data_IF_358912185948
#
_entry.id   IF_358912185948
#
_cell.length_a   1.000
_cell.length_b   1.000
_cell.length_c   1.000
_cell.angle_alpha   90.00
_cell.angle_beta   90.00
_cell.angle_gamma   90.00
#
_symmetry.space_group_name_H-M   'P 1'
#
loop_
_entity.id
_entity.type
_entity.pdbx_description
1 polymer ?
#
# COMPACT_ATOMS: atom_id res chain seq x y z
N UNK A 1 2.52 -38.72 0.67
CA UNK A 1 0.72 -37.68 1.23
C UNK A 1 0.06 -37.59 -0.10
N UNK A 2 -1.22 -38.02 0.43
CA UNK A 2 -2.36 -37.52 -0.74
C UNK A 2 -2.68 -35.75 -0.45
N UNK A 3 -3.88 -35.47 -1.32
CA UNK A 3 -3.91 -34.24 -1.65
C UNK A 3 -4.57 -33.77 -0.37
N UNK A 4 -5.49 -35.21 0.09
CA UNK A 4 -6.62 -34.34 0.87
C UNK A 4 -5.97 -33.90 2.33
N UNK A 5 -4.90 -34.69 2.46
CA UNK A 5 -3.71 -34.64 3.78
C UNK A 5 -3.07 -32.93 3.52
N UNK A 6 -2.38 -32.92 2.54
CA UNK A 6 -2.05 -31.71 1.99
C UNK A 6 -2.94 -30.39 2.16
N UNK A 7 -4.01 -30.57 1.92
CA UNK A 7 -5.09 -29.85 1.67
C UNK A 7 -5.48 -29.29 3.62
N UNK A 8 -5.47 -30.56 4.02
CA UNK A 8 -5.67 -29.65 5.45
C UNK A 8 -4.53 -28.99 6.10
N UNK A 9 -3.34 -29.57 5.75
CA UNK A 9 -2.27 -29.06 6.39
C UNK A 9 -1.93 -27.69 5.74
N UNK A 10 -2.22 -27.57 4.63
CA UNK A 10 -2.33 -25.54 4.24
C UNK A 10 -3.39 -25.13 4.67
N UNK A 11 -4.43 -25.60 5.08
CA UNK A 11 -5.84 -24.69 5.63
C UNK A 11 -5.28 -24.74 7.24
N UNK A 12 -4.34 -25.62 8.07
CA UNK A 12 -4.03 -25.27 8.86
C UNK A 12 -2.98 -24.04 9.28
N UNK A 13 -1.82 -24.09 8.29
CA UNK A 13 -0.78 -23.37 8.66
C UNK A 13 -0.77 -22.05 8.44
N UNK A 14 -2.37 -21.88 7.11
CA UNK A 14 -2.63 -20.70 6.75
C UNK A 14 -3.51 -20.15 7.92
N UNK A 15 -4.49 -20.93 8.61
CA UNK A 15 -4.98 -20.31 10.01
C UNK A 15 -3.71 -19.77 11.25
N UNK A 16 -2.94 -20.33 11.33
CA UNK A 16 -2.17 -20.21 11.99
C UNK A 16 -1.70 -19.03 11.85
N UNK A 17 -0.94 -19.00 10.51
CA UNK A 17 -0.12 -17.79 10.10
C UNK A 17 -1.37 -16.21 10.38
N UNK A 18 -2.68 -16.26 10.16
CA UNK A 18 -3.60 -15.66 10.43
C UNK A 18 -3.51 -14.84 12.12
N UNK A 19 -3.58 -16.15 12.65
CA UNK A 19 -3.71 -16.28 14.21
C UNK A 19 -2.40 -15.17 14.80
N UNK A 20 -1.15 -15.85 14.59
CA UNK A 20 0.10 -15.02 14.94
C UNK A 20 0.21 -13.67 14.06
N UNK A 21 -0.26 -13.24 13.19
CA UNK A 21 -0.31 -12.01 12.20
C UNK A 21 -1.36 -10.81 13.55
N UNK A 22 -2.36 -11.55 13.63
CA UNK A 22 -3.25 -10.73 14.43
C UNK A 22 -3.01 -10.74 16.12
N UNK A 23 -2.29 -11.85 16.62
CA UNK A 23 -1.42 -11.07 17.92
C UNK A 23 -0.04 -10.12 17.67
N UNK A 24 0.31 -10.25 17.09
CA UNK A 24 1.25 -9.74 16.45
C UNK A 24 0.46 -7.93 16.34
N UNK A 25 0.28 -8.21 15.85
CA UNK A 25 -1.20 -6.27 15.88
C UNK A 25 -1.40 -6.41 16.84
N UNK A 26 -1.71 -6.86 17.75
CA UNK A 26 -2.46 -6.47 18.86
C UNK A 26 -1.67 -5.81 19.89
N UNK A 27 -0.24 -6.77 19.77
CA UNK A 27 0.89 -6.42 20.52
C UNK A 27 1.95 -5.10 20.35
N UNK A 28 1.66 -4.59 18.80
CA UNK A 28 1.96 -3.19 18.19
C UNK A 28 0.80 -2.54 18.84
N UNK A 29 -0.38 -2.80 18.96
CA UNK A 29 -1.25 -1.46 18.94
C UNK A 29 -0.67 -0.56 19.77
N UNK A 30 -1.02 -0.64 21.17
CA UNK A 30 -0.24 0.51 21.63
C UNK A 30 0.91 0.58 22.20
N UNK A 31 1.97 0.34 21.25
CA UNK A 31 2.96 1.18 21.12
C UNK A 31 3.21 1.63 20.03
N UNK A 32 2.16 1.63 18.91
CA UNK A 32 1.98 2.71 17.89
C UNK A 32 1.32 3.81 17.98
N UNK A 33 -0.04 3.54 18.86
CA UNK A 33 -0.59 4.55 19.99
C UNK A 33 0.00 5.87 20.40
N UNK A 34 1.41 5.20 21.18
CA UNK A 34 2.09 6.23 22.04
C UNK A 34 3.01 6.68 21.29
N UNK A 35 4.06 5.93 20.09
CA UNK A 35 4.70 6.89 19.19
C UNK A 35 3.43 8.25 18.87
N UNK A 36 2.06 7.91 18.52
CA UNK A 36 1.76 8.50 17.35
C UNK A 36 1.42 9.87 18.48
N UNK A 37 1.09 9.63 19.69
CA UNK A 37 0.92 10.96 20.59
C UNK A 37 2.33 11.45 20.73
N UNK A 38 3.30 10.42 21.14
CA UNK A 38 4.64 11.60 21.59
C UNK A 38 4.80 12.14 20.18
N UNK A 39 4.46 11.62 18.80
CA UNK A 39 4.73 12.80 17.80
C UNK A 39 3.83 13.88 17.63
N UNK A 40 3.00 13.86 17.71
CA UNK A 40 2.10 15.08 18.44
C UNK A 40 2.22 16.11 19.50
N UNK A 41 2.74 15.44 20.32
CA UNK A 41 3.29 16.46 21.74
C UNK A 41 4.48 17.14 20.97
N UNK A 42 5.78 16.47 20.35
CA UNK A 42 6.43 16.96 19.40
C UNK A 42 6.30 17.84 18.76
N UNK A 43 5.58 17.88 17.75
CA UNK A 43 5.09 18.77 16.45
C UNK A 43 4.69 20.09 17.43
N UNK A 44 3.73 19.83 18.65
CA UNK A 44 3.46 20.69 19.23
C UNK A 44 4.55 21.71 19.75
N UNK A 45 5.44 21.09 20.46
CA UNK A 45 6.58 21.40 21.10
C UNK A 45 7.39 22.07 19.72
N UNK A 46 7.58 21.40 18.72
CA UNK A 46 8.37 22.57 17.85
C UNK A 46 7.38 23.82 17.54
N UNK A 47 6.48 23.60 17.17
CA UNK A 47 5.87 24.57 16.81
C UNK A 47 5.29 26.06 17.68
N UNK A 48 5.37 25.63 19.33
CA UNK A 48 6.15 26.49 20.16
C UNK A 48 7.19 27.09 19.86
N UNK A 49 8.52 26.63 19.69
CA UNK A 49 9.67 26.92 19.76
C UNK A 49 9.80 28.09 18.72
N UNK A 50 8.99 27.66 17.37
CA UNK A 50 9.22 28.26 16.09
C UNK A 50 10.17 28.21 15.04
N UNK A 51 10.70 26.86 15.35
CA UNK A 51 11.79 26.46 14.59
C UNK A 51 11.73 24.99 13.77
N UNK A 52 12.27 24.36 12.59
CA UNK A 52 12.24 23.43 11.55
C UNK A 52 12.46 22.21 12.48
N UNK A 53 13.52 22.33 13.89
CA UNK A 53 13.99 21.36 13.88
C UNK A 53 14.60 21.49 15.53
N UNK A 54 14.91 20.27 16.36
CA UNK A 54 16.02 20.67 17.94
C UNK A 54 16.62 19.54 17.88
N UNK A 55 17.65 19.77 18.07
CA UNK A 55 18.63 18.79 18.22
C UNK A 55 18.77 18.24 19.66
N UNK A 56 18.54 17.32 20.29
CA UNK A 56 19.00 16.73 21.65
C UNK A 56 19.94 15.65 21.39
N UNK A 57 20.68 15.45 22.96
CA UNK A 57 21.41 13.99 22.97
C UNK A 57 20.79 12.73 22.65
N UNK A 58 19.62 12.46 22.36
CA UNK A 58 19.11 11.13 22.08
C UNK A 58 18.86 11.10 20.60
N UNK A 59 18.77 12.81 19.39
CA UNK A 59 18.67 13.17 18.43
C UNK A 59 18.06 14.04 17.71
N UNK A 60 17.71 13.96 16.28
CA UNK A 60 17.03 15.37 16.09
C UNK A 60 15.94 15.42 15.82
N UNK A 61 15.31 16.20 16.33
CA UNK A 61 13.67 15.84 15.60
C UNK A 61 13.29 17.34 14.81
N UNK A 62 12.82 17.04 14.08
CA UNK A 62 12.58 17.91 12.76
C UNK A 62 10.78 17.98 12.00
N UNK A 63 10.29 18.78 11.49
CA UNK A 63 9.21 18.91 10.92
C UNK A 63 9.18 18.03 9.57
N UNK A 64 8.43 17.12 9.67
CA UNK A 64 8.03 16.95 8.07
C UNK A 64 6.79 17.05 7.43
N UNK A 65 6.46 16.67 6.10
CA UNK A 65 5.37 17.89 5.68
C UNK A 65 4.78 16.47 4.98
N UNK A 66 3.75 15.69 5.00
CA UNK A 66 3.46 14.58 4.52
C UNK A 66 2.13 14.93 3.75
N UNK A 67 2.72 15.18 2.42
CA UNK A 67 1.57 15.56 1.08
C UNK A 67 0.67 14.68 0.84
N UNK A 68 -0.27 14.59 0.47
CA UNK A 68 -0.95 13.26 -0.46
C UNK A 68 -2.11 14.41 -1.68
N UNK A 69 -2.87 13.69 -2.16
CA UNK A 69 -3.87 14.11 -3.12
C UNK A 69 -4.98 13.13 -3.18
N UNK A 70 -6.10 13.49 -3.66
CA UNK A 70 -7.13 12.30 -4.52
C UNK A 70 -8.16 13.01 -4.89
N UNK A 71 -9.11 12.11 -5.80
CA UNK A 71 -9.67 12.59 -6.88
C UNK A 71 -11.18 12.88 -6.04
N UNK A 72 -11.39 14.24 -6.08
CA UNK A 72 -12.65 14.81 -5.75
C UNK A 72 -13.96 14.19 -6.35
N UNK A 73 -13.15 14.47 -7.90
CA UNK A 73 -14.02 14.54 -9.17
C UNK A 73 -13.58 13.95 -10.14
N UNK A 74 -13.56 12.28 -10.23
CA UNK A 74 -12.54 11.73 -11.34
C UNK A 74 -12.65 11.99 -13.15
N UNK A 75 -13.89 12.28 -12.89
CA UNK A 75 -14.36 13.08 -14.64
C UNK A 75 -13.78 14.39 -14.50
N UNK A 76 -13.53 15.06 -14.22
CA UNK A 76 -13.21 16.20 -14.22
C UNK A 76 -11.70 16.56 -14.10
N UNK A 77 -10.84 15.74 -13.64
CA UNK A 77 -9.55 15.49 -13.27
C UNK A 77 -9.21 15.05 -14.47
N UNK A 78 -10.06 13.91 -15.25
CA UNK A 78 -9.31 13.66 -16.49
C UNK A 78 -9.40 13.62 -17.49
N UNK A 79 -10.52 15.48 -17.86
CA UNK A 79 -10.63 15.92 -18.65
C UNK A 79 -9.66 17.03 -18.79
N UNK A 80 -9.13 17.56 -17.43
CA UNK A 80 -8.19 18.46 -17.63
C UNK A 80 -7.15 18.23 -17.59
N UNK A 81 -6.70 16.57 -17.23
CA UNK A 81 -5.46 15.71 -17.74
C UNK A 81 -5.13 15.67 -18.98
N UNK A 82 -6.28 15.26 -19.99
CA UNK A 82 -6.78 15.34 -21.52
C UNK A 82 -6.41 16.54 -22.17
N UNK A 83 -7.48 17.66 -21.99
CA UNK A 83 -7.52 18.85 -22.64
C UNK A 83 -5.76 19.87 -22.36
N UNK A 84 -5.50 19.65 -21.54
CA UNK A 84 -3.84 19.96 -21.10
C UNK A 84 -2.45 19.62 -21.21
N UNK A 85 -2.80 17.83 -21.56
CA UNK A 85 -1.43 16.92 -21.88
C UNK A 85 -0.91 16.69 -20.46
N UNK A 86 -1.56 17.01 -19.26
CA UNK A 86 -1.04 17.06 -18.07
C UNK A 86 -0.82 15.39 -17.50
N UNK A 87 -0.10 14.47 -18.46
CA UNK A 87 -0.22 13.22 -18.26
C UNK A 87 1.11 12.55 -16.34
N UNK A 88 1.69 13.96 -16.51
CA UNK A 88 2.54 13.30 -15.38
C UNK A 88 1.87 13.78 -13.89
N UNK A 89 0.69 13.79 -13.85
CA UNK A 89 -0.34 14.38 -12.64
C UNK A 89 -1.06 12.95 -12.67
N UNK A 90 -0.71 11.87 -13.04
CA UNK A 90 -1.03 10.26 -13.18
C UNK A 90 0.10 9.83 -12.80
N UNK A 91 -0.35 8.70 -12.52
CA UNK A 91 0.83 7.37 -11.58
C UNK A 91 0.53 6.39 -13.01
N UNK A 92 2.23 6.29 -12.92
CA UNK A 92 2.37 5.35 -14.04
C UNK A 92 2.49 4.16 -13.90
N UNK A 93 1.50 3.61 -14.11
CA UNK A 93 0.98 2.01 -13.73
C UNK A 93 0.35 1.51 -14.45
N UNK A 94 0.25 0.19 -15.31
CA UNK A 94 0.04 -0.73 -16.13
C UNK A 94 -1.21 -1.48 -15.32
N UNK A 95 -2.86 -1.22 -16.21
CA UNK A 95 -3.79 -1.98 -15.33
C UNK A 95 -3.87 -3.76 -15.81
N UNK A 96 -3.78 -4.39 -14.65
CA UNK A 96 -3.66 -5.85 -15.08
C UNK A 96 -4.87 -6.29 -15.78
N UNK A 97 -6.04 -6.02 -15.04
CA UNK A 97 -7.38 -6.40 -15.89
C UNK A 97 -7.54 -5.63 -17.65
N UNK A 98 -7.06 -4.37 -17.69
CA UNK A 98 -6.90 -4.18 -19.08
C UNK A 98 -6.03 -4.20 -19.71
N UNK A 99 -4.67 -4.49 -19.39
CA UNK A 99 -4.00 -5.42 -19.88
C UNK A 99 -3.99 -6.52 -20.39
N UNK A 100 -4.80 -7.42 -19.83
CA UNK A 100 -5.23 -9.03 -20.25
C UNK A 100 -6.17 -8.56 -21.01
N UNK A 101 -7.29 -7.72 -21.01
CA UNK A 101 -8.54 -7.72 -22.20
C UNK A 101 -7.57 -7.36 -23.46
N UNK A 102 -6.58 -6.62 -23.30
CA UNK A 102 -6.33 -6.47 -24.83
C UNK A 102 -5.04 -7.19 -25.19
N UNK A 103 -4.72 -7.93 -24.44
CA UNK A 103 -3.54 -9.41 -25.02
C UNK A 103 -5.28 -10.27 -25.68
N UNK A 104 -6.23 -10.62 -24.95
CA UNK A 104 -7.64 -11.34 -25.52
C UNK A 104 -7.91 -10.85 -26.87
N UNK A 105 -7.65 -9.75 -27.21
CA UNK A 105 -8.32 -8.91 -28.42
C UNK A 105 -7.17 -9.36 -29.57
N UNK A 106 -6.13 -8.76 -29.00
CA UNK A 106 -4.69 -8.70 -30.14
C UNK A 106 -3.34 -9.41 -30.03
N UNK A 107 -3.66 -10.56 -28.98
CA UNK A 107 -2.47 -11.69 -29.02
C UNK A 107 -1.25 -11.32 -28.55
N UNK A 108 -1.01 -10.07 -28.42
CA UNK A 108 0.28 -9.74 -28.09
C UNK A 108 0.08 -8.49 -26.80
N UNK A 109 1.23 -7.73 -25.81
CA UNK A 109 0.89 -7.09 -24.98
C UNK A 109 1.22 -5.55 -25.55
N UNK A 110 0.59 -4.64 -25.31
CA UNK A 110 0.38 -3.58 -25.66
C UNK A 110 2.21 -2.86 -25.30
N UNK A 111 2.40 -2.33 -26.65
CA UNK A 111 4.09 -2.09 -26.58
C UNK A 111 4.24 -1.22 -25.09
N UNK A 112 5.61 -1.42 -24.78
CA UNK A 112 6.55 -1.05 -23.71
C UNK A 112 5.68 -1.62 -22.19
N UNK A 113 4.75 -2.91 -22.47
CA UNK A 113 4.28 -3.59 -21.04
C UNK A 113 5.28 -4.86 -21.66
N UNK A 114 5.75 -5.52 -20.03
CA UNK A 114 5.62 -7.12 -20.07
C UNK A 114 4.63 -7.52 -19.17
N UNK A 115 4.33 -8.45 -19.65
CA UNK A 115 3.17 -9.16 -19.10
C UNK A 115 3.23 -10.60 -18.73
N UNK A 116 3.07 -11.50 -17.60
CA UNK A 116 3.53 -12.24 -16.75
C UNK A 116 2.27 -12.92 -16.34
N UNK A 117 1.87 -14.09 -16.70
CA UNK A 117 0.80 -15.20 -15.72
C UNK A 117 1.53 -16.16 -14.89
N UNK A 118 1.05 -15.81 -13.77
CA UNK A 118 1.74 -17.62 -12.81
C UNK A 118 0.74 -18.11 -12.59
N UNK A 119 1.10 -19.38 -12.52
CA UNK A 119 -0.46 -20.24 -12.10
C UNK A 119 -0.25 -20.31 -10.80
N UNK A 120 -0.78 -20.55 -9.39
CA UNK A 120 -0.81 -20.45 -8.24
C UNK A 120 -1.81 -21.22 -7.57
N UNK A 121 -1.73 -21.50 -6.87
CA UNK A 121 -2.68 -22.54 -5.84
C UNK A 121 -3.50 -21.92 -4.64
N UNK A 122 -5.30 -22.19 -4.66
CA UNK A 122 -6.18 -21.86 -4.07
C UNK A 122 -6.70 -22.64 -3.53
N UNK A 123 -6.54 -22.45 -2.03
CA UNK A 123 -7.38 -23.01 -1.18
C UNK A 123 -8.91 -22.78 -0.86
N UNK A 124 -9.60 -23.32 -0.85
CA UNK A 124 -11.22 -22.88 -0.44
C UNK A 124 -11.91 -23.73 0.96
N UNK A 125 -12.12 -23.37 2.11
CA UNK A 125 -12.23 -24.50 3.22
C UNK A 125 -13.69 -24.67 3.31
N UNK A 126 -14.03 -25.94 3.50
CA UNK A 126 -15.32 -26.78 2.66
C UNK A 126 -16.84 -25.87 3.77
#
# INVERSE_FOLDING_TARGET
>A
MDVNTNVDEYIRTRDEIRDIESRHKDELRPYKQKLEELGAVLLEQLQAVGGDGVRTKSGTVYVTEKKSASLADPALFMDYVVQNSAWDLLDRKANVTAVTDYIAEHNAAPPGVNYSAVLTVGVRRK
#
